data_IF_249393527815
#
_entry.id   IF_249393527815
#
_cell.length_a   1.000
_cell.length_b   1.000
_cell.length_c   1.000
_cell.angle_alpha   90.00
_cell.angle_beta   90.00
_cell.angle_gamma   90.00
#
_symmetry.space_group_name_H-M   'P 1'
#
loop_
_entity.id
_entity.type
_entity.pdbx_description
1 polymer ?
#
# COMPACT_ATOMS: atom_id res chain seq x y z
N UNK A 1 21.66 10.25 25.50
CA UNK A 1 21.47 10.21 24.03
C UNK A 1 19.80 9.72 23.87
N UNK A 2 19.29 10.81 23.49
CA UNK A 2 18.16 10.31 22.74
C UNK A 2 18.17 11.31 21.50
N UNK A 3 18.68 11.26 20.62
CA UNK A 3 18.88 11.68 18.85
C UNK A 3 17.88 10.97 18.35
N UNK A 4 17.69 9.98 18.17
CA UNK A 4 17.53 8.83 16.90
C UNK A 4 15.82 8.38 17.04
N UNK A 5 14.86 8.74 18.25
CA UNK A 5 13.52 8.56 18.65
C UNK A 5 12.91 9.90 18.01
N UNK A 6 13.63 11.23 17.62
CA UNK A 6 12.62 12.19 17.51
C UNK A 6 13.05 12.38 15.57
N UNK A 7 14.26 11.51 14.95
CA UNK A 7 14.37 11.88 13.76
C UNK A 7 12.99 10.81 13.05
N UNK A 8 12.85 9.57 14.02
CA UNK A 8 11.84 8.84 13.23
C UNK A 8 10.54 9.40 13.46
N UNK A 9 9.87 10.08 14.79
CA UNK A 9 8.88 10.79 14.60
C UNK A 9 8.49 12.16 13.81
N UNK A 10 9.62 12.58 13.21
CA UNK A 10 9.60 13.75 11.85
C UNK A 10 9.53 13.43 10.50
N UNK A 11 9.91 11.70 10.64
CA UNK A 11 10.09 11.00 9.06
C UNK A 11 8.61 10.74 9.20
N UNK A 12 7.44 10.37 10.23
CA UNK A 12 6.39 9.88 10.00
C UNK A 12 5.25 10.99 10.24
N UNK A 13 5.58 12.37 10.75
CA UNK A 13 4.86 13.30 10.16
C UNK A 13 5.30 13.89 9.02
N UNK A 14 5.90 14.10 8.68
CA UNK A 14 6.45 14.14 6.91
C UNK A 14 5.37 13.57 5.73
N UNK A 15 5.51 12.41 6.44
CA UNK A 15 4.30 11.42 5.76
C UNK A 15 3.16 11.74 5.35
N UNK A 16 2.66 12.16 6.82
CA UNK A 16 1.21 12.68 6.78
C UNK A 16 0.70 14.12 6.29
N UNK A 17 1.65 15.05 6.39
CA UNK A 17 1.49 16.53 5.78
C UNK A 17 0.91 16.77 4.45
N UNK A 18 1.17 15.10 2.85
CA UNK A 18 0.99 15.50 2.09
C UNK A 18 -0.34 15.21 0.82
N UNK A 19 -1.51 14.86 2.22
CA UNK A 19 -2.87 14.58 2.47
C UNK A 19 -3.76 15.83 1.62
N UNK A 20 -3.20 16.80 1.17
CA UNK A 20 -3.70 18.22 0.72
C UNK A 20 -3.88 18.80 -0.71
N UNK A 21 -4.01 17.43 -1.24
CA UNK A 21 -4.57 17.95 -2.24
C UNK A 21 -5.94 19.05 -2.56
N UNK A 22 -5.84 19.84 -3.49
CA UNK A 22 -6.81 20.59 -3.59
C UNK A 22 -8.27 19.75 -4.54
N UNK A 23 -9.11 20.25 -3.19
CA UNK A 23 -10.83 20.20 -4.01
C UNK A 23 -11.37 20.82 -5.34
N UNK A 24 -10.94 20.76 -6.36
CA UNK A 24 -11.35 21.52 -7.56
C UNK A 24 -13.19 20.91 -8.24
N UNK A 25 -14.08 21.74 -7.62
CA UNK A 25 -15.45 21.60 -7.95
C UNK A 25 -15.45 20.80 -9.00
N UNK A 26 -16.11 19.74 -9.55
CA UNK A 26 -16.47 19.15 -11.01
C UNK A 26 -17.56 18.18 -10.67
N UNK A 27 -18.94 18.72 -10.35
CA UNK A 27 -20.01 18.18 -9.71
C UNK A 27 -20.67 17.91 -11.32
N UNK A 28 -20.37 16.71 -11.23
CA UNK A 28 -21.24 15.88 -12.45
C UNK A 28 -21.45 14.07 -12.00
N UNK A 29 -21.11 14.23 -11.03
CA UNK A 29 -21.25 12.61 -10.32
C UNK A 29 -21.43 12.79 -9.16
N UNK A 30 -22.40 13.06 -8.57
CA UNK A 30 -23.10 13.57 -7.12
C UNK A 30 -23.81 12.28 -6.37
N UNK A 31 -23.24 10.79 -6.65
CA UNK A 31 -23.57 9.86 -6.02
C UNK A 31 -22.36 9.66 -5.50
N UNK A 32 -21.97 9.53 -4.31
CA UNK A 32 -21.00 9.15 -3.70
C UNK A 32 -21.26 7.64 -3.73
N UNK A 33 -20.02 6.77 -4.08
CA UNK A 33 -20.31 5.76 -4.40
C UNK A 33 -20.84 4.76 -2.84
N UNK A 34 -21.36 3.97 -3.12
CA UNK A 34 -22.31 3.32 -1.85
C UNK A 34 -21.01 2.53 -1.57
N UNK A 35 -21.30 2.21 -0.14
CA UNK A 35 -20.61 1.36 0.91
C UNK A 35 -19.94 0.22 -0.28
N UNK A 36 -21.02 -0.40 -1.04
CA UNK A 36 -21.18 -1.93 -1.79
C UNK A 36 -20.30 -1.95 -3.08
N UNK A 37 -19.89 -0.27 -3.37
CA UNK A 37 -19.20 -0.11 -4.70
C UNK A 37 -17.51 -0.27 -4.09
N UNK A 38 -17.46 0.25 -3.57
CA UNK A 38 -16.12 -0.07 -3.11
C UNK A 38 -15.59 -1.22 -2.75
N UNK A 39 -16.14 -2.35 -2.58
CA UNK A 39 -16.21 -4.11 -2.47
C UNK A 39 -15.52 -4.66 -3.83
N UNK A 40 -16.10 -3.98 -4.92
CA UNK A 40 -16.22 -4.34 -6.51
C UNK A 40 -15.38 -5.18 -6.60
N UNK A 41 -14.90 -6.02 -7.23
CA UNK A 41 -13.85 -7.09 -8.16
C UNK A 41 -13.43 -5.81 -9.17
N UNK A 42 -12.20 -6.02 -9.61
CA UNK A 42 -11.60 -5.49 -11.07
C UNK A 42 -13.04 -5.45 -12.24
N UNK A 43 -13.10 -6.41 -11.90
CA UNK A 43 -14.31 -6.59 -13.46
C UNK A 43 -15.58 -5.52 -13.30
N UNK A 44 -16.14 -5.78 -12.06
CA UNK A 44 -17.03 -5.29 -11.62
C UNK A 44 -16.84 -3.84 -11.82
N UNK A 45 -15.90 -3.41 -11.46
CA UNK A 45 -15.35 -1.74 -11.72
C UNK A 45 -15.35 -1.12 -12.61
N UNK A 46 -14.72 -2.01 -13.78
CA UNK A 46 -14.45 -1.71 -15.38
C UNK A 46 -15.97 -1.99 -15.45
N UNK A 47 -16.81 -2.80 -15.18
CA UNK A 47 -18.22 -2.87 -15.83
C UNK A 47 -18.95 -1.32 -15.09
N UNK A 48 -18.58 -0.76 -14.26
CA UNK A 48 -19.09 0.15 -13.64
C UNK A 48 -18.89 1.34 -13.98
N UNK A 49 -17.56 1.94 -14.20
CA UNK A 49 -17.13 2.73 -14.65
C UNK A 49 -16.22 3.13 -16.01
N UNK A 50 -15.80 2.19 -16.41
CA UNK A 50 -14.69 2.25 -17.83
C UNK A 50 -15.87 2.61 -19.01
N UNK A 51 -16.05 3.50 -19.26
CA UNK A 51 -16.82 4.33 -20.36
C UNK A 51 -15.86 4.38 -21.56
N UNK A 52 -14.26 4.31 -21.80
CA UNK A 52 -13.87 3.96 -22.70
C UNK A 52 -12.32 3.29 -22.56
N UNK A 53 -11.94 2.74 -23.28
CA UNK A 53 -10.28 2.00 -22.86
C UNK A 53 -9.63 2.80 -22.05
N UNK A 54 -9.26 4.14 -22.43
CA UNK A 54 -8.39 4.56 -21.81
C UNK A 54 -8.81 4.48 -20.54
N UNK A 55 -10.17 5.04 -19.53
CA UNK A 55 -10.94 4.35 -18.48
C UNK A 55 -10.27 3.09 -18.03
N UNK A 56 -10.65 1.91 -18.91
CA UNK A 56 -10.32 0.54 -18.28
C UNK A 56 -8.74 0.24 -18.24
N UNK A 57 -8.42 1.12 -18.56
CA UNK A 57 -6.39 1.14 -18.92
C UNK A 57 -6.20 1.67 -17.47
N UNK A 58 -6.88 2.91 -17.19
CA UNK A 58 -6.58 3.43 -15.80
C UNK A 58 -6.93 2.73 -14.81
N UNK A 59 -7.98 1.67 -14.87
CA UNK A 59 -8.32 1.00 -13.23
C UNK A 59 -7.57 -0.28 -13.45
N UNK A 60 -7.05 -1.57 -14.72
CA UNK A 60 -6.38 -1.95 -14.53
C UNK A 60 -4.98 -1.80 -13.73
N UNK A 61 -4.19 -0.62 -14.17
CA UNK A 61 -2.96 0.21 -13.66
C UNK A 61 -3.27 0.13 -12.13
N UNK A 62 -4.18 0.65 -11.53
CA UNK A 62 -4.72 0.96 -10.24
C UNK A 62 -4.74 0.01 -9.60
N UNK A 63 -5.38 -1.28 -10.06
CA UNK A 63 -5.41 -2.52 -9.53
C UNK A 63 -4.37 -3.47 -9.14
N UNK A 64 -3.70 -3.83 -10.44
CA UNK A 64 -2.06 -3.93 -10.75
C UNK A 64 -1.09 -3.10 -9.32
N UNK A 65 -1.17 -2.35 -9.06
CA UNK A 65 -0.36 -0.82 -8.17
C UNK A 65 -0.58 -1.52 -6.86
N UNK A 66 -1.68 -1.81 -6.60
CA UNK A 66 -2.29 -2.13 -5.53
C UNK A 66 -2.43 -3.47 -5.03
N UNK A 67 -2.65 -4.31 -5.76
CA UNK A 67 -1.79 -5.93 -5.96
C UNK A 67 -0.56 -5.83 -4.88
N UNK A 68 0.11 -5.24 -6.12
CA UNK A 68 1.74 -5.29 -5.80
C UNK A 68 1.67 -4.70 -4.47
N UNK A 69 1.31 -3.51 -4.34
CA UNK A 69 1.86 -2.83 -3.07
C UNK A 69 0.95 -4.30 -1.74
N UNK A 70 0.15 -4.47 -2.04
CA UNK A 70 -0.54 -5.82 -0.54
C UNK A 70 0.60 -6.87 -0.63
N UNK A 71 0.75 -7.65 -1.89
CA UNK A 71 2.45 -8.54 -1.80
C UNK A 71 3.27 -8.06 -1.38
N UNK A 72 4.10 -7.29 -1.91
CA UNK A 72 5.01 -6.49 -0.74
C UNK A 72 4.61 -6.54 0.48
N UNK A 73 3.54 -5.50 1.00
CA UNK A 73 3.56 -6.20 2.72
C UNK A 73 3.63 -7.04 3.15
N UNK A 74 2.82 -8.00 2.68
CA UNK A 74 2.59 -9.54 3.30
C UNK A 74 3.78 -10.31 2.96
N UNK A 75 4.43 -10.51 1.90
CA UNK A 75 5.67 -11.28 2.13
C UNK A 75 7.06 -10.33 3.25
N UNK A 76 6.76 -9.14 3.20
CA UNK A 76 7.49 -8.72 4.16
C UNK A 76 7.15 -8.85 5.67
N UNK A 77 6.49 -8.41 5.87
CA UNK A 77 5.54 -8.47 7.30
C UNK A 77 5.30 -10.04 7.69
N UNK A 78 5.15 -11.13 7.04
CA UNK A 78 5.26 -12.83 6.94
C UNK A 78 6.57 -13.22 8.10
N UNK A 79 7.94 -12.99 7.59
CA UNK A 79 8.85 -13.58 7.95
C UNK A 79 9.07 -12.94 8.98
N UNK A 80 8.73 -11.76 9.71
CA UNK A 80 9.49 -10.78 10.98
C UNK A 80 8.75 -11.96 12.00
N UNK A 81 7.78 -12.68 12.27
CA UNK A 81 7.60 -12.68 13.62
C UNK A 81 8.71 -14.70 13.82
N UNK A 82 9.00 -15.43 12.46
CA UNK A 82 9.46 -16.22 12.40
C UNK A 82 11.02 -15.78 12.54
N UNK A 83 11.31 -14.59 12.21
CA UNK A 83 13.25 -14.12 12.50
C UNK A 83 13.19 -14.11 14.35
N UNK A 84 11.90 -13.48 14.39
CA UNK A 84 11.88 -12.92 16.25
C UNK A 84 12.16 -14.18 16.94
N UNK A 85 11.49 -15.86 16.46
CA UNK A 85 11.19 -16.46 16.92
C UNK A 85 12.57 -17.22 17.04
N UNK A 86 12.95 -17.71 15.67
CA UNK A 86 14.64 -18.15 15.72
C UNK A 86 15.60 -17.66 16.34
N UNK A 87 15.90 -16.18 16.55
CA UNK A 87 16.48 -15.70 16.83
C UNK A 87 16.62 -15.28 18.25
N UNK A 88 15.59 -15.94 19.16
CA UNK A 88 15.29 -15.65 20.20
C UNK A 88 15.89 -16.94 21.22
N UNK A 89 16.56 -16.72 22.24
CA UNK A 89 17.22 -17.30 22.78
C UNK A 89 16.61 -16.92 24.42
N UNK A 90 16.37 -18.21 25.47
CA UNK A 90 16.32 -18.40 26.97
C UNK A 90 17.97 -18.29 26.99
N UNK A 91 18.12 -17.75 28.34
CA UNK A 91 19.53 -17.72 29.06
C UNK A 91 19.22 -17.95 30.41
N UNK A 92 18.58 -19.47 31.26
CA UNK A 92 18.30 -19.54 32.44
C UNK A 92 19.11 -18.26 33.39
N UNK A 93 18.69 -17.29 34.20
CA UNK A 93 19.26 -16.35 35.23
C UNK A 93 20.20 -16.99 36.08
N UNK A 94 21.61 -17.28 35.87
CA UNK A 94 22.42 -17.76 36.53
C UNK A 94 21.78 -16.75 37.66
N UNK A 95 21.87 -17.43 38.89
CA UNK A 95 21.11 -16.87 40.26
C UNK A 95 21.88 -15.58 40.51
N UNK A 96 22.06 -14.44 40.20
CA UNK A 96 22.78 -13.03 40.72
C UNK A 96 21.74 -13.25 41.68
N UNK A 97 22.91 -12.89 43.22
CA UNK A 97 22.70 -12.52 44.41
C UNK A 97 21.24 -11.77 44.78
N UNK A 98 20.43 -11.76 44.59
CA UNK A 98 19.20 -10.71 44.69
C UNK A 98 17.75 -10.76 44.01
N UNK A 99 17.91 -11.21 42.73
CA UNK A 99 17.26 -11.64 42.04
C UNK A 99 16.12 -12.56 42.33
N UNK A 100 15.03 -12.22 42.07
CA UNK A 100 13.67 -13.34 42.22
C UNK A 100 14.14 -14.38 41.23
N UNK A 101 14.22 -15.10 41.57
CA UNK A 101 13.40 -16.57 40.72
C UNK A 101 13.20 -16.81 39.57
N UNK A 102 12.34 -15.96 39.43
CA UNK A 102 11.26 -15.99 38.39
C UNK A 102 11.48 -14.82 37.07
N UNK A 103 13.00 -14.02 36.94
CA UNK A 103 13.08 -13.58 35.73
C UNK A 103 13.48 -14.28 34.69
N UNK A 104 13.15 -14.72 33.55
CA UNK A 104 13.09 -14.91 32.21
C UNK A 104 14.02 -14.29 31.83
N UNK A 105 15.30 -13.56 31.85
CA UNK A 105 15.71 -12.84 30.49
C UNK A 105 16.42 -13.88 29.24
N UNK A 106 15.26 -12.90 28.10
CA UNK A 106 15.36 -13.65 26.95
C UNK A 106 16.81 -12.33 26.49
N UNK A 107 17.41 -12.76 25.02
CA UNK A 107 18.02 -12.35 24.36
C UNK A 107 17.51 -12.53 23.04
N UNK A 108 18.63 -11.64 21.75
CA UNK A 108 17.96 -11.86 20.86
C UNK A 108 19.49 -11.88 20.00
N UNK A 109 19.40 -12.72 19.04
CA UNK A 109 20.87 -12.65 17.90
C UNK A 109 21.24 -11.25 17.47
N UNK A 110 22.49 -10.32 17.26
CA UNK A 110 22.74 -9.42 16.49
C UNK A 110 22.21 -8.80 15.55
N UNK A 111 21.89 -10.14 14.66
CA UNK A 111 21.24 -9.96 13.70
C UNK A 111 19.85 -9.47 13.13
N UNK A 112 18.48 -9.82 14.13
CA UNK A 112 17.48 -10.17 14.28
C UNK A 112 17.12 -8.44 14.15
N UNK A 113 17.08 -7.92 14.99
CA UNK A 113 16.84 -6.62 15.18
C UNK A 113 17.24 -5.50 13.72
N UNK A 114 18.12 -5.62 13.12
CA UNK A 114 18.60 -5.29 11.19
C UNK A 114 17.28 -5.97 11.09
N UNK A 115 17.24 -7.34 10.94
CA UNK A 115 16.61 -7.46 9.78
C UNK A 115 15.17 -7.78 9.72
N UNK A 116 14.78 -7.39 11.25
CA UNK A 116 13.27 -7.06 11.51
C UNK A 116 12.90 -5.45 11.48
N UNK A 117 13.50 -4.58 10.94
CA UNK A 117 13.54 -3.25 11.28
C UNK A 117 13.69 -3.21 9.55
N UNK A 118 14.83 -3.61 8.60
CA UNK A 118 14.07 -3.79 7.46
C UNK A 118 13.29 -3.93 6.46
N UNK A 119 12.96 -5.61 7.43
CA UNK A 119 11.47 -5.96 6.47
C UNK A 119 10.24 -5.05 7.02
N UNK A 120 9.88 -4.43 8.06
CA UNK A 120 9.05 -3.36 8.50
C UNK A 120 9.05 -2.36 7.67
N UNK A 121 10.27 -1.94 7.14
CA UNK A 121 10.69 -0.39 6.17
C UNK A 121 9.80 -0.86 5.30
N UNK A 122 10.15 -2.09 3.98
CA UNK A 122 9.45 -2.45 3.18
C UNK A 122 8.47 -2.78 3.31
N UNK A 123 7.64 -3.62 4.42
CA UNK A 123 5.89 -3.80 4.88
C UNK A 123 5.26 -2.06 4.71
N UNK A 124 6.22 -1.44 5.04
CA UNK A 124 5.52 -0.16 5.62
C UNK A 124 5.61 0.96 3.95
N UNK A 125 6.47 0.62 3.07
CA UNK A 125 6.56 0.93 1.66
C UNK A 125 5.30 0.17 0.85
N UNK A 126 5.30 -0.79 1.50
CA UNK A 126 4.26 -1.77 0.88
C UNK A 126 2.37 -1.79 0.90
N UNK A 127 2.57 -1.06 2.48
CA UNK A 127 1.62 -0.39 2.68
C UNK A 127 0.87 0.73 1.59
N UNK A 128 1.79 1.90 2.03
CA UNK A 128 1.38 3.16 1.38
C UNK A 128 1.36 2.96 0.22
N UNK A 129 1.87 2.05 -0.80
CA UNK A 129 1.85 1.64 -2.49
C UNK A 129 0.50 1.23 -2.26
N UNK A 130 -0.32 0.31 -1.43
CA UNK A 130 -0.98 -0.45 -1.77
C UNK A 130 -2.41 1.12 -1.30
N UNK A 131 -2.22 1.70 -0.36
CA UNK A 131 -3.07 2.71 0.38
C UNK A 131 -3.67 3.83 -0.91
N UNK A 132 -2.29 4.39 -1.63
CA UNK A 132 -2.10 5.32 -2.23
C UNK A 132 -2.55 5.09 -3.70
N UNK A 133 -2.92 3.74 -3.89
CA UNK A 133 -3.25 3.20 -4.90
C UNK A 133 -4.84 2.61 -4.69
N UNK A 134 -5.31 2.50 -3.90
CA UNK A 134 -6.49 2.08 -2.98
C UNK A 134 -7.88 2.46 -4.31
N UNK A 135 -8.98 1.97 -4.01
CA UNK A 135 -10.15 2.21 -4.59
C UNK A 135 -10.64 3.46 -4.26
N UNK A 136 -10.13 4.29 -3.46
CA UNK A 136 -11.07 5.62 -3.65
C UNK A 136 -10.34 6.32 -4.23
N UNK A 137 -8.93 6.13 -4.19
CA UNK A 137 -7.80 7.07 -5.08
C UNK A 137 -8.25 6.79 -7.07
N UNK A 138 -8.54 5.73 -6.62
CA UNK A 138 -9.03 5.50 -8.29
C UNK A 138 -10.50 5.71 -8.38
N UNK A 139 -11.27 6.05 -7.70
CA UNK A 139 -12.65 6.59 -7.74
C UNK A 139 -12.71 7.97 -8.53
N UNK A 140 -11.54 8.85 -7.40
CA UNK A 140 -11.87 9.98 -7.76
C UNK A 140 -10.58 10.60 -8.85
N UNK A 141 -9.29 9.75 -9.67
CA UNK A 141 -9.42 9.65 -10.82
C UNK A 141 -10.23 9.34 -11.83
N UNK A 142 -10.85 8.47 -11.63
CA UNK A 142 -11.80 8.07 -12.73
C UNK A 142 -12.77 9.21 -12.83
N UNK A 143 -12.94 9.79 -11.64
CA UNK A 143 -14.09 11.24 -11.75
C UNK A 143 -13.70 12.57 -12.52
N UNK A 144 -12.17 12.33 -11.97
CA UNK A 144 -11.34 13.93 -12.49
C UNK A 144 -11.17 13.04 -14.01
N UNK A 145 -11.24 12.31 -14.25
CA UNK A 145 -10.45 11.76 -15.98
C UNK A 145 -11.74 11.67 -16.73
N UNK A 146 -13.18 11.52 -16.24
CA UNK A 146 -14.43 11.42 -16.57
C UNK A 146 -14.65 13.50 -17.13
N UNK A 147 -14.44 13.97 -16.05
CA UNK A 147 -15.16 15.26 -15.73
C UNK A 147 -14.01 16.32 -16.91
N UNK A 148 -12.99 15.66 -16.74
CA UNK A 148 -11.70 16.89 -17.74
C UNK A 148 -11.59 16.29 -19.13
N UNK A 149 -11.61 14.67 -19.76
CA UNK A 149 -11.57 14.12 -20.71
C UNK A 149 -10.34 13.79 -20.89
N UNK A 150 -8.77 14.48 -19.79
CA UNK A 150 -7.86 14.43 -19.72
C UNK A 150 -7.50 13.63 -18.92
N UNK A 151 -5.85 13.28 -19.15
CA UNK A 151 -5.34 12.34 -18.19
C UNK A 151 -4.71 12.95 -16.81
N UNK A 152 -5.23 12.62 -15.74
CA UNK A 152 -4.87 13.23 -14.18
C UNK A 152 -3.63 13.11 -14.27
N UNK A 153 -2.91 13.81 -13.62
CA UNK A 153 -1.51 14.15 -13.38
C UNK A 153 -1.01 12.82 -12.29
N UNK A 154 -1.92 12.45 -11.59
CA UNK A 154 -1.82 11.30 -10.91
C UNK A 154 -1.36 10.26 -11.72
N UNK A 155 -1.46 10.16 -12.79
CA UNK A 155 -1.28 9.16 -13.57
C UNK A 155 -0.18 9.11 -14.99
N UNK A 156 1.23 8.07 -14.83
CA UNK A 156 2.13 8.87 -15.46
C UNK A 156 1.69 8.03 -16.87
N UNK A 157 1.61 8.84 -18.19
CA UNK A 157 1.32 7.96 -19.56
C UNK A 157 1.72 6.90 -19.94
N UNK A 158 3.35 6.81 -19.51
CA UNK A 158 4.48 6.26 -20.13
C UNK A 158 3.73 4.30 -18.89
N UNK A 159 3.25 4.28 -17.34
CA UNK A 159 2.77 3.58 -16.99
C UNK A 159 1.42 2.85 -17.43
N UNK A 160 0.64 4.07 -18.17
CA UNK A 160 -0.39 3.35 -19.05
C UNK A 160 -0.15 2.90 -20.33
N UNK A 161 0.43 2.66 -20.82
CA UNK A 161 0.42 1.97 -22.24
C UNK A 161 0.89 0.60 -22.29
N UNK A 162 1.15 -0.20 -21.42
CA UNK A 162 1.18 -1.44 -21.42
C UNK A 162 -0.68 -2.01 -21.04
N UNK A 163 -1.27 -0.98 -20.15
CA UNK A 163 -2.53 -1.59 -19.91
C UNK A 163 -3.49 -1.10 -21.27
N UNK A 164 -3.16 0.11 -21.69
CA UNK A 164 -3.82 0.77 -23.25
C UNK A 164 -3.91 -0.97 -24.58
N UNK A 165 -2.21 -1.26 -24.28
CA UNK A 165 -2.18 -2.02 -25.47
C UNK A 165 -2.98 -3.28 -24.77
N UNK A 166 -3.03 -3.70 -24.01
CA UNK A 166 -3.99 -5.39 -23.31
C UNK A 166 -5.35 -5.01 -23.63
N UNK A 167 -6.23 -3.75 -23.12
CA UNK A 167 -7.25 -3.06 -23.84
C UNK A 167 -7.80 -3.08 -24.76
N UNK A 168 -6.87 -2.93 -25.68
CA UNK A 168 -7.05 -2.93 -27.28
C UNK A 168 -6.75 -4.45 -28.03
N UNK A 169 -5.93 -5.23 -27.21
CA UNK A 169 -6.16 -6.94 -27.86
C UNK A 169 -7.21 -7.34 -27.46
N UNK A 170 -7.56 -7.16 -26.36
CA UNK A 170 -8.97 -7.88 -25.60
C UNK A 170 -10.03 -7.53 -26.77
N UNK A 171 -9.83 -6.32 -27.39
CA UNK A 171 -11.12 -5.79 -28.00
C UNK A 171 -11.28 -6.43 -29.54
N UNK A 172 -10.24 -6.74 -30.15
CA UNK A 172 -9.94 -7.12 -31.10
C UNK A 172 -10.11 -8.82 -31.24
N UNK A 173 -10.22 -9.81 -29.95
CA UNK A 173 -10.39 -10.73 -30.41
C UNK A 173 -11.98 -11.26 -30.14
N UNK A 174 -12.66 -11.82 -31.00
CA UNK A 174 -14.19 -12.01 -31.43
C UNK A 174 -14.52 -12.81 -30.31
N UNK A 175 -15.59 -12.45 -29.40
CA UNK A 175 -15.65 -13.42 -28.67
C UNK A 175 -16.76 -14.76 -29.49
#
# INVERSE_FOLDING_TARGET
MPKKSTLFLLLLLLIATRSGWAQSSADVMTEHPSKDQYKLSRAGFEDAYAFNDTARAIIRLYYAKWKTGRSIMRFAAIPVPVITAVGRHYEPNPATYGASPNYNAYYYDSWVAPMAYSLLGVSAFGVIRAVNNGRDQLYQVIRQYHATRRLPAAVRPAALIPYLVQVQQEGVLPH
#
